data_IF_768577738351
#
_entry.id   IF_768577738351
#
_cell.length_a   1.000
_cell.length_b   1.000
_cell.length_c   1.000
_cell.angle_alpha   90.00
_cell.angle_beta   90.00
_cell.angle_gamma   90.00
#
_symmetry.space_group_name_H-M   'P 1'
#
loop_
_entity.id
_entity.type
_entity.pdbx_description
1 polymer ?
#
# COMPACT_ATOMS: atom_id res chain seq x y z
N UNK A 1 28.58 69.96 15.15
CA UNK A 1 29.04 69.52 14.21
C UNK A 1 29.85 68.20 14.81
N UNK A 2 29.04 66.88 14.28
CA UNK A 2 29.86 65.38 14.14
C UNK A 2 28.92 65.20 13.05
N UNK A 3 28.90 64.50 12.09
CA UNK A 3 28.57 63.61 10.97
C UNK A 3 28.91 62.37 11.30
N UNK A 4 27.66 61.59 12.16
CA UNK A 4 27.82 60.04 12.46
C UNK A 4 27.88 59.15 10.59
N UNK A 5 28.70 58.93 10.73
CA UNK A 5 29.16 58.43 9.20
C UNK A 5 28.04 56.59 9.22
N UNK A 6 26.84 57.13 8.04
CA UNK A 6 26.32 56.36 7.68
C UNK A 6 27.00 55.29 6.35
N UNK A 7 27.51 54.04 7.08
CA UNK A 7 27.95 53.11 6.19
C UNK A 7 27.13 52.16 5.44
N UNK A 8 26.61 52.34 4.57
CA UNK A 8 25.97 51.20 4.05
C UNK A 8 26.75 50.41 3.45
N UNK A 9 26.74 48.94 4.06
CA UNK A 9 27.03 48.04 3.16
C UNK A 9 26.64 47.21 2.66
N UNK A 10 26.21 47.56 1.14
CA UNK A 10 25.18 46.40 0.09
C UNK A 10 25.86 45.21 0.13
N UNK A 11 24.56 44.09 0.45
CA UNK A 11 25.07 42.80 0.35
C UNK A 11 25.40 42.11 -0.97
N UNK A 12 25.99 40.91 -1.32
CA UNK A 12 26.19 40.32 -2.67
C UNK A 12 25.08 40.54 -3.21
N UNK A 13 24.88 40.62 -4.91
CA UNK A 13 23.60 40.36 -5.30
C UNK A 13 23.09 39.03 -5.61
N UNK A 14 21.56 38.78 -5.08
CA UNK A 14 20.90 37.51 -4.95
C UNK A 14 21.42 36.76 -3.85
N UNK A 15 21.90 37.04 -2.85
CA UNK A 15 22.44 36.88 -1.39
C UNK A 15 20.95 37.04 -0.86
N UNK A 16 19.65 36.10 -0.86
CA UNK A 16 18.80 36.11 0.29
C UNK A 16 18.99 35.79 1.61
N UNK A 17 18.96 37.19 2.25
CA UNK A 17 19.22 36.44 3.75
C UNK A 17 18.61 35.20 4.55
N UNK A 18 19.17 34.78 5.26
CA UNK A 18 18.14 33.19 5.93
C UNK A 18 17.24 34.22 6.81
N UNK A 19 15.72 34.79 6.12
CA UNK A 19 14.91 35.06 6.61
C UNK A 19 14.71 34.21 7.62
N UNK A 20 14.66 34.72 9.05
CA UNK A 20 13.88 35.02 10.03
C UNK A 20 12.88 33.92 10.74
N UNK A 21 13.12 32.90 11.18
CA UNK A 21 11.84 31.87 10.96
C UNK A 21 10.52 32.08 11.11
N UNK A 22 9.86 32.38 9.62
CA UNK A 22 8.28 32.36 9.46
C UNK A 22 7.77 31.32 9.82
N UNK A 23 6.79 31.54 11.13
CA UNK A 23 5.56 30.73 11.59
C UNK A 23 5.09 30.21 10.15
N UNK A 24 5.11 28.97 10.11
CA UNK A 24 4.55 28.46 8.84
C UNK A 24 2.98 28.65 9.21
N UNK A 25 2.32 29.37 8.57
CA UNK A 25 0.96 29.27 8.52
C UNK A 25 0.17 28.26 7.85
N UNK A 26 -0.72 28.07 8.88
CA UNK A 26 -1.74 26.45 8.51
C UNK A 26 -1.97 25.92 7.08
N UNK A 27 -2.11 26.91 6.43
CA UNK A 27 -2.24 26.49 4.91
C UNK A 27 -1.15 25.90 4.30
N UNK A 28 -0.07 26.71 4.29
CA UNK A 28 1.73 26.13 3.99
C UNK A 28 1.38 24.93 4.30
N UNK A 29 1.26 24.26 5.69
CA UNK A 29 1.10 22.73 6.43
C UNK A 29 0.20 22.25 5.99
N UNK A 30 -0.90 22.65 5.39
CA UNK A 30 -1.74 21.66 4.85
C UNK A 30 -1.29 21.47 3.34
N UNK A 31 -0.70 22.16 2.61
CA UNK A 31 -0.31 22.09 1.27
C UNK A 31 1.23 21.06 1.37
N UNK A 32 1.80 21.37 2.18
CA UNK A 32 2.48 20.58 2.44
C UNK A 32 2.47 18.69 2.97
N UNK A 33 1.04 18.58 3.53
CA UNK A 33 0.72 17.34 3.75
C UNK A 33 0.24 17.01 2.78
N UNK A 34 -0.86 17.69 1.84
CA UNK A 34 -1.54 17.23 0.61
C UNK A 34 -0.53 16.59 -0.24
N UNK A 35 0.51 17.46 -0.77
CA UNK A 35 1.59 17.20 -1.33
C UNK A 35 2.45 15.78 -1.01
N UNK A 36 2.44 16.01 0.24
CA UNK A 36 2.98 14.61 1.03
C UNK A 36 2.31 13.35 1.03
N UNK A 37 0.88 13.12 0.89
CA UNK A 37 0.16 11.96 0.71
C UNK A 37 0.12 11.99 -0.73
N UNK A 38 0.74 12.73 -2.16
CA UNK A 38 0.84 12.08 -3.41
C UNK A 38 -0.87 12.57 -3.84
N UNK A 39 -2.36 12.83 -3.70
CA UNK A 39 -3.31 13.57 -3.74
C UNK A 39 -2.97 15.00 -4.57
N UNK A 40 -2.35 14.93 -5.31
CA UNK A 40 -2.15 16.50 -6.00
C UNK A 40 -2.87 16.55 -7.09
N UNK A 41 -3.95 17.39 -7.08
CA UNK A 41 -5.03 17.40 -8.11
C UNK A 41 -5.19 17.74 -9.11
N UNK A 42 -5.21 17.51 -10.22
CA UNK A 42 -5.17 17.78 -11.77
C UNK A 42 -5.31 19.27 -11.78
N UNK A 43 -4.64 20.02 -11.32
CA UNK A 43 -4.78 21.81 -12.03
C UNK A 43 -3.74 21.69 -13.54
N UNK A 44 -5.07 21.88 -14.36
CA UNK A 44 -3.95 22.31 -15.74
C UNK A 44 -3.25 23.63 -15.59
N UNK A 45 -1.73 23.56 -16.54
CA UNK A 45 -1.38 24.76 -16.45
C UNK A 45 0.08 24.83 -16.69
N UNK A 46 0.32 25.40 -18.06
CA UNK A 46 1.50 25.09 -19.14
C UNK A 46 3.24 24.24 -18.40
N UNK A 47 3.19 23.55 -19.61
CA UNK A 47 4.43 23.04 -19.67
C UNK A 47 5.63 23.63 -19.48
N UNK A 48 6.32 23.87 -18.27
CA UNK A 48 7.95 24.12 -17.80
C UNK A 48 8.27 22.58 -18.01
N UNK A 49 9.20 22.57 -19.01
CA UNK A 49 10.35 21.56 -19.18
C UNK A 49 11.20 21.67 -17.84
N UNK A 50 10.95 20.91 -17.03
CA UNK A 50 11.95 20.67 -15.83
C UNK A 50 11.93 18.71 -15.64
N UNK A 51 12.98 18.40 -16.52
CA UNK A 51 13.43 16.96 -16.29
C UNK A 51 13.16 16.49 -15.09
N UNK A 52 12.25 15.82 -14.73
CA UNK A 52 12.39 14.68 -13.82
C UNK A 52 13.15 13.59 -14.07
N UNK A 53 14.01 13.49 -13.65
CA UNK A 53 15.50 12.85 -14.10
C UNK A 53 14.75 11.20 -13.93
N UNK A 54 16.10 10.00 -14.87
CA UNK A 54 15.83 9.05 -15.21
C UNK A 54 16.04 7.74 -14.36
N UNK A 55 15.89 8.10 -12.50
CA UNK A 55 15.49 7.78 -11.70
C UNK A 55 14.13 7.66 -11.43
N UNK A 56 13.36 8.58 -11.46
CA UNK A 56 12.01 8.71 -10.98
C UNK A 56 10.88 7.65 -11.46
N UNK A 57 10.21 7.02 -10.44
CA UNK A 57 9.43 6.10 -10.11
C UNK A 57 7.76 6.80 -10.95
N UNK A 58 8.13 7.74 -11.59
CA UNK A 58 6.94 8.37 -12.28
C UNK A 58 6.93 8.22 -14.12
N UNK A 59 8.25 7.42 -13.96
CA UNK A 59 7.91 7.13 -16.02
C UNK A 59 7.43 5.77 -16.24
N UNK A 60 7.33 4.56 -14.98
CA UNK A 60 6.95 3.41 -15.17
C UNK A 60 5.03 3.91 -15.33
N UNK A 61 5.06 4.53 -14.09
CA UNK A 61 3.09 5.16 -14.14
C UNK A 61 2.67 5.90 -15.14
N UNK A 62 3.53 7.00 -15.73
CA UNK A 62 3.22 7.48 -17.08
C UNK A 62 2.85 6.71 -18.28
N UNK A 63 4.01 5.33 -18.42
CA UNK A 63 3.92 4.32 -19.48
C UNK A 63 2.89 3.16 -19.04
N UNK A 64 2.42 3.35 -17.76
CA UNK A 64 1.18 2.30 -17.54
C UNK A 64 0.00 2.97 -17.72
N UNK A 65 -0.11 4.49 -17.92
CA UNK A 65 -1.59 5.08 -17.94
C UNK A 65 -1.62 5.25 -19.84
N UNK A 66 -1.17 4.45 -20.39
CA UNK A 66 -1.07 4.63 -22.13
C UNK A 66 -1.86 3.13 -22.34
N UNK A 67 -2.18 2.23 -21.56
CA UNK A 67 -3.07 0.42 -22.24
C UNK A 67 -4.34 1.18 -21.82
N UNK A 68 -4.80 1.11 -23.36
CA UNK A 68 -6.23 0.90 -23.63
C UNK A 68 -6.68 -0.15 -23.48
N UNK A 69 -7.83 -0.34 -23.00
CA UNK A 69 -8.57 -1.81 -21.90
C UNK A 69 -8.48 -2.37 -21.40
N UNK A 70 -9.42 -2.92 -20.12
CA UNK A 70 -8.64 -3.80 -19.32
C UNK A 70 -8.63 -3.73 -17.78
N UNK A 71 -8.45 -2.23 -17.22
CA UNK A 71 -7.76 -1.95 -16.15
C UNK A 71 -9.19 -2.30 -15.11
N UNK A 72 -9.62 -3.33 -14.55
CA UNK A 72 -10.15 -3.96 -13.74
C UNK A 72 -9.62 -2.76 -12.22
N UNK A 73 -10.36 -2.24 -12.07
CA UNK A 73 -10.72 -2.01 -10.65
C UNK A 73 -10.43 -2.96 -9.30
N UNK A 74 -9.33 -2.20 -8.48
CA UNK A 74 -9.50 -3.37 -7.34
C UNK A 74 -9.07 -2.54 -6.16
N UNK A 75 -9.66 -3.05 -4.89
CA UNK A 75 -9.72 -2.05 -4.01
C UNK A 75 -8.83 -3.07 -3.09
N UNK A 76 -7.80 -2.53 -2.47
CA UNK A 76 -6.67 -3.26 -1.97
C UNK A 76 -6.76 -2.70 0.31
N UNK A 77 -7.20 -3.38 0.97
CA UNK A 77 -7.04 -2.85 2.71
C UNK A 77 -6.16 -3.93 2.81
N UNK A 78 -4.81 -2.60 3.47
CA UNK A 78 -3.56 -3.71 4.36
C UNK A 78 -3.49 -3.49 5.50
N UNK A 79 -3.29 -4.12 6.26
CA UNK A 79 -3.00 -4.12 7.92
C UNK A 79 -1.19 -5.01 8.58
N UNK A 80 -0.84 -4.03 8.96
CA UNK A 80 0.74 -4.50 9.47
C UNK A 80 0.38 -4.86 10.60
N UNK A 81 0.74 -5.78 11.30
CA UNK A 81 0.22 -6.28 12.73
C UNK A 81 2.06 -6.65 13.05
N UNK A 82 2.55 -6.43 14.36
CA UNK A 82 3.44 -6.85 14.76
C UNK A 82 3.22 -8.05 15.72
N UNK A 83 4.21 -9.12 15.72
CA UNK A 83 3.86 -10.18 16.07
C UNK A 83 4.40 -10.73 17.29
N UNK A 84 5.11 -9.48 18.10
CA UNK A 84 6.12 -9.27 19.28
C UNK A 84 5.38 -8.69 20.45
N UNK A 85 5.73 -8.59 21.79
CA UNK A 85 5.30 -7.55 22.67
C UNK A 85 4.24 -7.45 23.19
N UNK A 86 3.89 -6.99 24.35
CA UNK A 86 2.62 -6.70 25.04
C UNK A 86 1.10 -6.85 24.04
N UNK A 87 1.57 -6.03 22.97
CA UNK A 87 0.07 -6.07 21.54
C UNK A 87 -0.25 -7.23 20.93
N UNK A 88 0.52 -8.55 21.08
CA UNK A 88 0.39 -9.41 20.58
C UNK A 88 -0.60 -10.46 21.65
N UNK A 89 -0.65 -10.45 22.61
CA UNK A 89 -1.73 -11.25 23.13
C UNK A 89 -3.06 -10.83 22.64
N UNK A 90 -3.71 -9.89 22.49
CA UNK A 90 -5.09 -9.43 21.52
C UNK A 90 -5.65 -10.42 20.69
N UNK A 91 -5.16 -11.55 20.40
CA UNK A 91 -5.08 -12.62 19.52
C UNK A 91 -3.90 -13.27 18.59
N UNK A 92 -4.34 -14.78 18.99
CA UNK A 92 -3.23 -15.43 18.34
C UNK A 92 -3.05 -15.48 16.41
N UNK A 93 -2.70 -15.62 15.95
CA UNK A 93 -2.39 -15.99 14.26
C UNK A 93 -3.28 -17.00 14.23
N UNK A 94 -2.70 -17.88 14.86
CA UNK A 94 -4.15 -19.54 14.66
C UNK A 94 -5.29 -18.86 14.75
N UNK A 95 -5.95 -18.16 15.99
CA UNK A 95 -7.55 -17.27 15.86
C UNK A 95 -7.59 -16.81 14.91
N UNK A 96 -6.81 -15.91 13.92
CA UNK A 96 -7.43 -15.22 13.01
C UNK A 96 -7.54 -16.11 12.32
N UNK A 97 -6.73 -17.10 11.97
CA UNK A 97 -6.71 -18.23 10.72
C UNK A 97 -8.52 -19.16 10.87
N UNK A 98 -8.49 -19.72 12.07
CA UNK A 98 -9.61 -20.44 12.23
C UNK A 98 -10.59 -19.06 12.24
N UNK A 99 -10.79 -18.12 12.52
CA UNK A 99 -12.14 -17.19 12.12
C UNK A 99 -12.17 -16.87 10.72
N UNK A 100 -11.06 -16.46 9.94
CA UNK A 100 -11.09 -16.25 8.19
C UNK A 100 -11.51 -17.86 7.51
N UNK A 101 -11.36 -18.73 8.20
CA UNK A 101 -12.14 -19.97 7.64
C UNK A 101 -13.43 -20.09 7.71
N UNK A 102 -14.01 -19.46 9.48
CA UNK A 102 -15.53 -20.25 9.64
C UNK A 102 -16.04 -18.90 8.95
N UNK A 103 -15.76 -18.18 8.89
CA UNK A 103 -16.63 -16.72 8.60
C UNK A 103 -16.81 -16.88 6.54
N UNK A 104 -15.69 -17.55 6.21
CA UNK A 104 -15.44 -17.83 4.25
C UNK A 104 -16.49 -18.22 4.53
N UNK A 105 -17.15 -17.95 3.47
CA UNK A 105 -18.06 -18.84 2.19
C UNK A 105 -17.66 -18.73 1.04
N UNK A 106 -17.07 -19.88 0.10
CA UNK A 106 -16.39 -19.99 -0.70
C UNK A 106 -18.00 -19.29 -1.89
N UNK A 107 -17.92 -19.55 -2.89
CA UNK A 107 -18.75 -19.44 -4.09
C UNK A 107 -20.33 -20.63 -3.93
N UNK A 108 -19.85 -21.88 -3.76
CA UNK A 108 -20.38 -23.10 -3.54
C UNK A 108 -21.25 -23.18 -2.40
N UNK A 109 -20.95 -22.45 -1.80
CA UNK A 109 -21.95 -22.13 -0.25
C UNK A 109 -21.20 -22.87 0.43
N UNK A 110 -19.73 -23.36 0.91
CA UNK A 110 -19.16 -24.47 1.19
C UNK A 110 -18.19 -23.91 2.69
N UNK A 111 -17.75 -24.16 3.49
CA UNK A 111 -16.62 -23.83 4.40
C UNK A 111 -15.25 -23.37 3.60
N UNK A 112 -15.30 -22.04 3.64
CA UNK A 112 -13.89 -21.88 3.08
C UNK A 112 -12.44 -22.35 3.29
N UNK A 113 -11.87 -22.57 2.23
CA UNK A 113 -10.62 -23.62 2.69
C UNK A 113 -9.42 -22.66 2.51
N UNK A 114 -8.25 -22.63 3.47
CA UNK A 114 -7.10 -21.74 2.76
C UNK A 114 -6.57 -22.31 2.16
N UNK A 115 -5.74 -22.03 1.26
CA UNK A 115 -5.14 -22.10 -0.03
C UNK A 115 -4.08 -21.15 -0.01
N UNK A 116 -2.60 -21.85 -0.57
CA UNK A 116 -1.77 -21.56 -0.86
C UNK A 116 -1.27 -20.88 -2.48
N UNK A 117 0.45 -21.22 -2.21
CA UNK A 117 0.76 -21.30 -3.75
C UNK A 117 0.81 -22.45 -4.07
N UNK A 118 0.95 -23.77 -3.42
CA UNK A 118 0.04 -24.60 -3.95
C UNK A 118 -0.94 -25.19 -3.68
N UNK A 119 -1.45 -26.22 -4.58
CA UNK A 119 -2.58 -26.70 -5.21
C UNK A 119 -3.86 -27.61 -3.44
N UNK A 120 -2.83 -27.78 -3.00
CA UNK A 120 -3.63 -28.51 -1.75
C UNK A 120 -4.10 -27.49 -0.39
N UNK A 121 -5.25 -27.78 -0.27
CA UNK A 121 -5.27 -27.01 1.17
C UNK A 121 -4.35 -27.10 2.45
N UNK A 122 -4.50 -25.63 3.17
CA UNK A 122 -3.38 -25.19 3.88
C UNK A 122 -3.99 -25.60 5.23
N UNK A 123 -3.16 -26.21 6.01
CA UNK A 123 -3.20 -26.11 7.32
C UNK A 123 -3.01 -24.87 8.32
N UNK A 124 -4.02 -24.22 8.68
CA UNK A 124 -3.90 -22.71 9.39
C UNK A 124 -2.94 -23.19 10.51
N UNK A 125 -3.03 -23.88 11.47
CA UNK A 125 -2.24 -24.26 12.78
C UNK A 125 -0.87 -24.27 12.11
N UNK A 126 -0.60 -25.52 11.06
CA UNK A 126 0.53 -25.30 10.67
C UNK A 126 1.45 -24.03 10.00
N UNK A 127 0.59 -23.16 9.01
CA UNK A 127 1.09 -22.01 9.15
C UNK A 127 1.15 -20.96 10.10
N UNK A 128 0.24 -21.16 10.68
CA UNK A 128 0.95 -19.81 12.43
C UNK A 128 2.05 -20.43 13.07
N UNK A 129 2.49 -21.74 12.86
CA UNK A 129 3.61 -22.21 13.90
C UNK A 129 4.66 -22.08 12.91
N UNK A 130 4.69 -22.00 11.57
CA UNK A 130 5.69 -21.08 10.79
C UNK A 130 6.18 -20.26 11.03
N UNK A 131 4.93 -19.31 11.08
CA UNK A 131 5.45 -17.59 11.55
C UNK A 131 5.49 -17.20 12.98
N UNK A 132 5.50 -18.31 13.82
CA UNK A 132 5.57 -17.60 15.12
C UNK A 132 7.01 -17.15 15.60
N UNK A 133 7.83 -17.36 14.59
CA UNK A 133 8.94 -16.28 15.50
C UNK A 133 8.72 -14.86 14.18
N UNK A 134 8.31 -14.89 13.57
CA UNK A 134 8.07 -13.37 12.46
C UNK A 134 7.81 -11.98 13.38
N UNK A 135 8.32 -11.23 12.91
CA UNK A 135 8.60 -9.92 13.46
C UNK A 135 7.05 -9.01 13.59
N UNK A 136 6.60 -9.17 12.02
CA UNK A 136 5.57 -8.70 11.17
C UNK A 136 4.86 -9.79 10.60
N UNK A 137 3.27 -9.74 10.43
CA UNK A 137 3.03 -10.31 9.59
C UNK A 137 1.97 -9.05 9.04
N UNK A 138 1.61 -9.58 7.35
CA UNK A 138 1.43 -8.24 6.39
C UNK A 138 -0.55 -9.05 5.90
N UNK A 139 -1.48 -8.58 6.48
CA UNK A 139 -3.19 -8.78 5.86
C UNK A 139 -3.68 -7.94 4.98
N UNK A 140 -3.87 -8.45 4.08
CA UNK A 140 -4.41 -7.64 2.96
C UNK A 140 -5.61 -8.02 2.39
N UNK A 141 -6.92 -7.11 2.22
CA UNK A 141 -7.86 -7.57 1.61
C UNK A 141 -8.06 -7.08 0.59
N UNK A 142 -8.15 -7.86 -1.09
CA UNK A 142 -8.12 -7.22 -2.07
C UNK A 142 -9.73 -8.25 -2.65
N UNK A 143 -10.59 -6.70 -3.16
CA UNK A 143 -11.61 -6.61 -3.46
C UNK A 143 -11.76 -6.18 -5.46
N UNK A 144 -11.54 -7.34 -5.90
CA UNK A 144 -11.71 -6.79 -7.65
C UNK A 144 -13.43 -6.48 -7.83
N UNK A 145 -13.41 -5.60 -8.30
CA UNK A 145 -15.04 -5.46 -8.37
C UNK A 145 -16.19 -5.80 -9.49
N UNK A 146 -15.17 -6.80 -10.01
CA UNK A 146 -15.92 -7.85 -10.86
C UNK A 146 -15.92 -9.40 -10.35
N UNK A 147 -15.38 -9.70 -8.80
CA UNK A 147 -15.09 -10.72 -8.70
C UNK A 147 -15.98 -11.80 -8.43
N UNK A 148 -17.23 -11.69 -8.84
CA UNK A 148 -18.29 -12.77 -9.27
C UNK A 148 -18.01 -13.14 -10.75
N UNK A 149 -17.24 -12.47 -11.66
CA UNK A 149 -17.12 -12.59 -12.94
C UNK A 149 -15.66 -13.21 -13.30
N UNK A 150 -14.95 -13.42 -12.39
CA UNK A 150 -13.48 -14.49 -11.71
C UNK A 150 -13.57 -15.52 -12.41
N UNK A 151 -13.57 -16.23 -13.35
CA UNK A 151 -13.57 -17.32 -13.24
C UNK A 151 -13.02 -18.33 -12.30
N UNK A 152 -11.97 -18.03 -11.94
CA UNK A 152 -10.92 -18.75 -10.66
C UNK A 152 -9.96 -17.53 -9.89
N UNK A 153 -10.72 -17.65 -8.38
CA UNK A 153 -10.07 -16.42 -7.43
C UNK A 153 -9.04 -17.27 -7.09
N UNK A 154 -8.94 -18.21 -7.37
CA UNK A 154 -7.23 -18.88 -6.41
C UNK A 154 -6.35 -18.55 -7.59
N UNK A 155 -6.75 -18.57 -8.86
CA UNK A 155 -5.67 -18.66 -10.00
C UNK A 155 -5.09 -16.77 -9.84
N UNK A 156 -6.39 -16.31 -10.30
CA UNK A 156 -6.17 -14.41 -9.92
C UNK A 156 -5.02 -13.99 -8.82
N UNK A 157 -5.48 -14.60 -7.12
CA UNK A 157 -4.51 -14.66 -6.07
C UNK A 157 -3.20 -14.94 -6.18
N UNK A 158 -2.91 -16.28 -6.98
CA UNK A 158 -1.62 -16.71 -7.00
C UNK A 158 -0.82 -15.74 -8.08
N UNK A 159 -1.38 -15.48 -9.33
CA UNK A 159 -0.65 -14.28 -10.22
C UNK A 159 -0.57 -13.18 -10.10
N UNK A 160 -1.41 -13.15 -8.34
CA UNK A 160 -1.34 -11.50 -8.01
C UNK A 160 0.00 -11.46 -6.62
N UNK A 161 -0.03 -12.54 -6.52
CA UNK A 161 1.08 -13.16 -5.09
C UNK A 161 2.47 -13.15 -6.20
N UNK A 162 2.53 -14.01 -7.26
CA UNK A 162 3.30 -14.19 -8.05
C UNK A 162 4.12 -12.96 -9.01
N UNK A 163 3.37 -11.93 -9.16
CA UNK A 163 3.47 -10.58 -9.47
C UNK A 163 4.65 -10.27 -8.51
N UNK A 164 4.19 -9.96 -7.02
CA UNK A 164 4.31 -9.35 -5.74
C UNK A 164 5.85 -9.91 -5.63
N UNK A 165 6.30 -11.13 -5.59
CA UNK A 165 7.22 -11.87 -5.38
C UNK A 165 8.15 -11.24 -6.78
N UNK A 166 8.36 -10.98 -7.61
CA UNK A 166 9.13 -10.44 -8.26
C UNK A 166 9.01 -9.16 -8.60
N UNK A 167 8.39 -8.22 -7.99
CA UNK A 167 8.41 -6.76 -7.87
C UNK A 167 9.11 -6.29 -6.16
N UNK A 168 8.84 -7.48 -5.43
CA UNK A 168 10.12 -6.94 -4.35
C UNK A 168 11.27 -8.05 -4.23
N UNK A 169 11.37 -8.79 -4.86
CA UNK A 169 12.48 -9.73 -5.60
C UNK A 169 12.66 -10.76 -4.01
N UNK A 170 11.68 -10.87 -3.59
CA UNK A 170 11.66 -11.94 -2.40
C UNK A 170 10.55 -12.63 -2.57
N UNK A 171 10.56 -14.17 -2.09
CA UNK A 171 9.75 -15.15 -2.02
C UNK A 171 8.73 -14.54 -0.94
N UNK A 172 7.30 -14.99 -1.01
CA UNK A 172 6.53 -15.04 0.17
C UNK A 172 5.60 -16.19 0.58
N UNK A 173 5.76 -16.47 1.90
CA UNK A 173 5.24 -17.56 2.43
C UNK A 173 3.91 -16.54 2.97
N UNK A 174 2.64 -17.52 2.40
CA UNK A 174 1.15 -16.69 2.49
C UNK A 174 0.20 -17.80 2.05
N UNK A 175 -0.86 -17.64 2.83
CA UNK A 175 -2.48 -18.18 2.33
C UNK A 175 -3.28 -17.31 2.33
N UNK A 176 -4.37 -17.82 1.83
CA UNK A 176 -5.31 -16.95 1.01
C UNK A 176 -6.90 -17.90 1.55
N UNK A 177 -8.20 -16.85 1.97
CA UNK A 177 -9.74 -17.52 1.86
C UNK A 177 -10.09 -16.23 0.82
N UNK A 178 -11.21 -16.97 -0.20
CA UNK A 178 -12.13 -15.93 -1.13
C UNK A 178 -13.47 -16.06 0.37
N UNK A 179 -13.91 -14.95 0.58
CA UNK A 179 -14.88 -15.07 1.06
C UNK A 179 -16.30 -14.62 -0.01
N UNK A 180 -17.50 -14.61 0.08
CA UNK A 180 -19.04 -14.60 -0.69
C UNK A 180 -19.95 -14.77 0.19
N UNK A 181 -19.52 -13.91 1.31
CA UNK A 181 -20.74 -13.80 2.17
C UNK A 181 -21.11 -13.06 2.38
N UNK A 182 -20.50 -11.72 1.72
CA UNK A 182 -21.22 -10.42 1.68
C UNK A 182 -21.49 -10.38 0.02
N UNK A 183 -22.52 -9.09 -0.09
CA UNK A 183 -22.74 -7.98 -1.03
C UNK A 183 -21.09 -7.71 -2.25
N UNK A 184 -19.97 -8.01 -1.38
CA UNK A 184 -18.74 -8.24 -2.46
C UNK A 184 -17.70 -8.60 -2.01
N UNK A 185 -17.41 -9.90 -2.76
CA UNK A 185 -16.67 -11.02 -2.62
C UNK A 185 -15.40 -10.44 -3.25
N UNK A 186 -14.33 -11.24 -1.52
CA UNK A 186 -13.12 -10.33 -1.54
C UNK A 186 -12.32 -11.46 -1.00
N UNK A 187 -10.84 -11.62 -1.23
CA UNK A 187 -10.32 -12.09 -0.68
C UNK A 187 -9.17 -11.77 0.50
N UNK A 188 -8.99 -12.55 1.43
CA UNK A 188 -8.11 -12.05 2.33
C UNK A 188 -6.59 -12.95 2.41
N UNK A 189 -5.84 -12.24 2.27
CA UNK A 189 -4.36 -12.95 2.18
C UNK A 189 -3.05 -12.49 3.42
N UNK A 190 -2.62 -13.54 3.38
CA UNK A 190 -2.39 -13.22 5.74
C UNK A 190 -0.35 -13.80 4.46
N UNK A 191 0.36 -12.74 4.62
CA UNK A 191 2.02 -12.99 4.33
C UNK A 191 2.92 -12.64 5.85
#
# INVERSE_FOLDING_TARGET
MSDDDLEIRPGRIRDRSSGQGKARTLKAQLRALANRSGCGGRAGGSASRRSTGRLARGRIASLQASSRASQRRVIVKARIVRHRGARFTAAPLAKHLTYLKRDGVTRDGKDAALFGSGDETVDGGAFAERCADDRHHFRFIVSPEDTAELADVRSFTRDLLTQMEKDLGTGLDWVAVDHWNTDNPHIHILV
#
